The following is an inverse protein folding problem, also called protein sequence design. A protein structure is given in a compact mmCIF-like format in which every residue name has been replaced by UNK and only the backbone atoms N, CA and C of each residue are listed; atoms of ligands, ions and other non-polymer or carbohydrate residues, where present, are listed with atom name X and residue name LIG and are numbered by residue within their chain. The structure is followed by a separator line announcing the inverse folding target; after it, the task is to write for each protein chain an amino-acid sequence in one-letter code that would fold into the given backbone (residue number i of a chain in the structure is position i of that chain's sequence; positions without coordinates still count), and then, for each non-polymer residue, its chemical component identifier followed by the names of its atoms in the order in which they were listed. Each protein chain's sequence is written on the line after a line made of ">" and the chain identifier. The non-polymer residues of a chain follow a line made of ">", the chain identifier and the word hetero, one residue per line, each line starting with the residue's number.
data_IF_474887162538
#
_entry.id   IF_474887162538
#
_cell.length_a   1.000
_cell.length_b   1.000
_cell.length_c   1.000
_cell.angle_alpha   90.00
_cell.angle_beta   90.00
_cell.angle_gamma   90.00
#
_symmetry.space_group_name_H-M   'P 1'
#
loop_
_entity.id
_entity.type
_entity.pdbx_description
1 polymer ?
#
# COMPACT_ATOMS: atom_id res chain seq x y z
N UNK A 1 0.69 23.17 -9.56
CA UNK A 1 -0.07 23.89 -10.67
C UNK A 1 0.34 25.34 -11.04
N UNK A 2 0.31 26.11 -10.40
CA UNK A 2 0.56 27.57 -10.81
C UNK A 2 1.32 27.78 -11.41
N UNK A 3 2.81 27.03 -11.79
CA UNK A 3 3.83 27.04 -12.20
C UNK A 3 3.94 26.36 -13.43
N UNK A 4 2.72 25.94 -13.93
CA UNK A 4 2.24 24.93 -15.29
C UNK A 4 1.82 25.69 -16.05
N UNK A 5 2.35 26.17 -17.26
CA UNK A 5 2.13 26.76 -18.40
C UNK A 5 1.37 26.38 -19.54
N UNK A 6 0.21 26.28 -19.37
CA UNK A 6 -0.89 25.37 -20.09
C UNK A 6 -0.93 25.51 -21.98
N UNK A 7 -0.51 26.81 -22.38
CA UNK A 7 0.26 27.15 -23.89
C UNK A 7 1.29 26.75 -24.33
N UNK A 8 1.83 26.06 -23.69
CA UNK A 8 3.09 25.13 -23.81
C UNK A 8 2.85 23.45 -24.23
N UNK A 9 3.03 22.82 -25.07
CA UNK A 9 2.44 21.69 -25.57
C UNK A 9 3.43 20.70 -25.57
N UNK A 10 4.11 20.96 -24.19
CA UNK A 10 5.21 19.90 -23.43
C UNK A 10 4.95 19.56 -21.55
N UNK A 11 5.80 18.51 -22.01
CA UNK A 11 6.62 18.35 -20.05
C UNK A 11 6.94 18.79 -19.43
N UNK A 12 6.42 20.09 -18.72
CA UNK A 12 6.91 20.84 -17.09
C UNK A 12 7.05 20.28 -15.83
N UNK A 13 6.40 18.81 -15.54
CA UNK A 13 6.93 18.57 -14.47
C UNK A 13 6.27 17.33 -14.54
N UNK A 14 7.86 16.55 -14.03
CA UNK A 14 7.94 14.78 -13.80
C UNK A 14 7.89 14.15 -12.27
N UNK A 15 6.56 13.37 -11.68
CA UNK A 15 6.34 13.05 -10.64
C UNK A 15 6.47 11.21 -10.82
N UNK A 16 7.73 10.67 -10.30
CA UNK A 16 8.09 9.23 -9.97
C UNK A 16 7.12 8.68 -8.62
N UNK A 17 7.21 7.62 -9.03
CA UNK A 17 6.03 6.74 -7.59
C UNK A 17 6.70 5.25 -7.93
N UNK A 18 6.67 4.35 -6.87
CA UNK A 18 7.24 3.12 -6.51
C UNK A 18 6.28 2.09 -7.09
N UNK A 19 5.23 2.78 -7.49
CA UNK A 19 3.78 1.59 -7.94
C UNK A 19 2.77 2.22 -8.89
N UNK A 20 2.74 1.50 -9.78
CA UNK A 20 1.89 1.68 -10.79
C UNK A 20 0.41 2.33 -10.30
N UNK A 21 0.17 1.99 -9.13
CA UNK A 21 -1.26 2.09 -8.33
C UNK A 21 -1.30 3.48 -8.22
N UNK A 22 0.09 4.03 -7.38
CA UNK A 22 0.12 5.13 -6.92
C UNK A 22 0.34 6.27 -8.12
N UNK A 23 1.25 6.22 -9.43
CA UNK A 23 1.71 6.58 -10.00
C UNK A 23 -0.25 7.03 -10.53
N UNK A 24 -1.19 5.66 -11.08
CA UNK A 24 -2.14 6.69 -11.73
C UNK A 24 -3.19 7.39 -9.94
N UNK A 25 -3.28 7.17 -9.08
CA UNK A 25 -3.83 7.92 -8.27
C UNK A 25 -3.18 9.54 -8.26
N UNK A 26 -1.90 9.50 -8.12
CA UNK A 26 -1.63 10.86 -8.08
C UNK A 26 -1.75 11.79 -10.13
N UNK A 27 -2.16 10.81 -11.18
CA UNK A 27 -2.34 11.48 -12.01
C UNK A 27 -4.14 11.60 -11.95
N UNK A 28 -5.01 11.42 -11.18
CA UNK A 28 -6.15 11.23 -10.80
C UNK A 28 -6.33 12.58 -10.18
N UNK A 29 -5.39 12.51 -8.86
CA UNK A 29 -5.86 13.98 -8.21
C UNK A 29 -4.65 15.31 -9.28
N UNK A 30 -3.55 14.89 -9.95
CA UNK A 30 -3.20 16.11 -10.79
C UNK A 30 -4.83 16.86 -11.68
N UNK A 31 -5.20 15.57 -12.58
CA UNK A 31 -6.07 15.82 -13.39
C UNK A 31 -7.11 16.28 -12.59
N UNK A 32 -7.70 16.46 -11.20
CA UNK A 32 -8.65 17.01 -10.81
C UNK A 32 -8.11 18.18 -9.92
N UNK A 33 -7.23 18.68 -9.64
CA UNK A 33 -6.88 20.13 -9.37
C UNK A 33 -6.41 21.09 -10.37
N UNK A 34 -6.21 20.22 -11.93
CA UNK A 34 -5.63 21.17 -12.95
C UNK A 34 -6.87 21.18 -14.07
N UNK A 35 -8.13 20.48 -13.48
CA UNK A 35 -9.40 21.04 -14.26
C UNK A 35 -9.42 22.42 -14.92
N UNK A 36 -9.77 23.30 -14.54
CA UNK A 36 -10.17 24.73 -14.23
C UNK A 36 -9.14 25.54 -15.34
N UNK A 37 -7.89 24.84 -14.68
CA UNK A 37 -6.63 25.28 -15.68
C UNK A 37 -5.91 24.35 -17.49
N UNK A 38 -7.06 23.49 -17.55
CA UNK A 38 -7.04 22.52 -18.65
C UNK A 38 -5.52 21.95 -18.59
N UNK A 39 -5.02 21.52 -17.55
CA UNK A 39 -3.52 20.71 -17.42
C UNK A 39 -3.77 18.92 -17.95
N UNK A 40 -3.33 18.80 -18.43
CA UNK A 40 -2.65 17.64 -19.28
C UNK A 40 -2.20 16.65 -18.76
N UNK A 41 -2.46 15.30 -17.79
CA UNK A 41 -1.38 14.28 -17.34
C UNK A 41 -1.66 13.24 -17.56
N UNK A 42 -0.30 12.43 -17.51
CA UNK A 42 -1.04 11.02 -18.30
C UNK A 42 0.65 10.07 -17.33
N UNK A 43 0.09 8.89 -17.33
CA UNK A 43 0.44 7.97 -16.25
C UNK A 43 1.37 7.53 -16.96
N UNK A 44 2.81 7.34 -17.12
CA UNK A 44 3.50 6.19 -17.96
C UNK A 44 3.99 5.15 -16.80
N UNK A 45 3.53 4.14 -17.09
CA UNK A 45 3.47 2.87 -16.06
C UNK A 45 4.06 1.56 -16.91
N UNK A 46 4.37 0.90 -15.95
CA UNK A 46 4.89 -0.53 -16.70
C UNK A 46 3.28 -1.21 -16.69
N UNK A 47 3.27 -2.15 -17.82
CA UNK A 47 1.98 -3.27 -17.89
C UNK A 47 1.00 -2.91 -18.53
N UNK A 48 1.24 -1.82 -19.46
CA UNK A 48 0.20 -0.75 -19.88
C UNK A 48 1.25 -1.84 -21.80
N UNK A 49 0.67 -0.68 -22.47
CA UNK A 49 0.94 -1.16 -24.06
C UNK A 49 2.00 0.47 -24.03
N UNK A 50 3.47 0.60 -24.43
CA UNK A 50 3.90 1.34 -24.79
C UNK A 50 4.03 2.37 -25.76
N UNK A 51 2.36 1.81 -26.99
CA UNK A 51 2.69 2.62 -27.64
C UNK A 51 1.41 3.85 -27.35
N UNK A 52 0.83 3.22 -26.61
CA UNK A 52 -0.47 4.18 -26.16
C UNK A 52 0.08 5.21 -25.10
N UNK A 53 1.55 4.95 -24.17
CA UNK A 53 2.40 6.16 -23.72
C UNK A 53 2.92 6.91 -24.95
N UNK A 54 3.47 6.60 -26.09
CA UNK A 54 3.82 6.85 -26.91
C UNK A 54 3.16 8.11 -27.67
N UNK A 55 2.14 7.57 -28.24
CA UNK A 55 0.80 8.54 -28.68
C UNK A 55 0.25 9.55 -27.67
N UNK A 56 0.19 9.65 -26.28
CA UNK A 56 -0.20 10.39 -25.52
C UNK A 56 0.57 11.76 -24.92
N UNK A 57 2.01 10.94 -25.48
CA UNK A 57 3.32 11.71 -24.78
C UNK A 57 3.49 12.60 -26.33
N UNK A 58 3.26 12.29 -27.50
CA UNK A 58 3.04 13.11 -28.66
C UNK A 58 2.22 13.98 -28.74
N UNK A 59 0.62 13.91 -28.38
CA UNK A 59 -0.14 14.68 -28.28
C UNK A 59 -0.44 16.17 -27.36
N UNK A 60 0.95 15.75 -26.69
CA UNK A 60 1.91 16.70 -25.55
C UNK A 60 0.68 16.57 -24.30
N UNK A 61 1.17 16.83 -23.38
CA UNK A 61 0.96 16.60 -21.69
C UNK A 61 2.41 17.37 -21.20
N UNK A 62 1.60 18.39 -19.86
CA UNK A 62 1.90 19.15 -19.28
C UNK A 62 2.50 18.63 -17.95
N UNK A 63 2.09 17.71 -17.20
CA UNK A 63 2.79 16.48 -15.97
C UNK A 63 2.38 15.26 -16.55
N UNK A 64 3.86 14.37 -16.12
CA UNK A 64 3.78 13.32 -16.78
C UNK A 64 3.81 12.50 -14.96
N UNK A 65 3.61 11.73 -15.21
CA UNK A 65 3.30 10.59 -13.35
C UNK A 65 4.17 9.30 -13.91
N UNK A 66 4.87 9.09 -13.26
CA UNK A 66 5.18 7.47 -13.43
C UNK A 66 6.19 6.54 -12.57
N UNK A 67 6.37 5.36 -13.33
CA UNK A 67 6.89 4.01 -12.49
C UNK A 67 8.70 4.70 -13.05
N UNK A 68 9.76 4.70 -12.35
CA UNK A 68 10.89 4.87 -12.44
C UNK A 68 11.13 4.63 -14.22
N UNK A 69 11.56 2.68 -14.16
CA UNK A 69 11.48 1.92 -15.47
C UNK A 69 10.91 2.92 -16.97
N UNK A 70 9.65 2.82 -16.65
CA UNK A 70 8.58 2.97 -17.46
C UNK A 70 8.97 4.54 -18.35
N UNK A 71 9.21 5.39 -16.96
CA UNK A 71 9.33 6.56 -17.63
C UNK A 71 11.12 6.98 -18.22
N UNK A 72 12.12 6.24 -17.90
CA UNK A 72 13.12 6.12 -18.20
C UNK A 72 12.94 5.71 -19.71
N UNK A 73 12.73 4.44 -19.92
CA UNK A 73 12.07 4.19 -21.12
C UNK A 73 11.88 4.86 -22.42
N UNK A 74 11.40 5.90 -22.12
CA UNK A 74 10.18 7.12 -22.49
C UNK A 74 11.27 8.23 -23.27
N UNK A 75 12.21 8.35 -21.77
CA UNK A 75 13.14 8.95 -22.46
C UNK A 75 14.51 9.18 -23.33
N UNK A 76 14.75 7.24 -22.60
CA UNK A 76 15.58 6.56 -23.83
C UNK A 76 15.06 6.56 -25.63
N UNK A 77 13.60 6.58 -25.48
CA UNK A 77 13.06 6.35 -26.72
C UNK A 77 12.62 7.89 -27.37
N UNK A 78 13.51 9.13 -26.63
CA UNK A 78 13.27 10.06 -27.19
C UNK A 78 11.63 10.51 -27.27
N UNK A 79 10.47 9.73 -26.46
CA UNK A 79 9.28 10.41 -26.89
C UNK A 79 9.20 11.19 -25.55
N UNK A 80 10.04 11.08 -24.01
CA UNK A 80 9.60 11.85 -23.49
C UNK A 80 10.92 12.97 -23.05
N UNK A 81 10.84 14.41 -23.47
CA UNK A 81 11.77 15.39 -23.79
C UNK A 81 11.84 15.86 -22.39
N UNK A 82 13.17 15.76 -21.65
CA UNK A 82 13.67 15.90 -20.25
C UNK A 82 13.88 17.68 -20.41
N UNK A 83 14.35 18.01 -21.55
CA UNK A 83 15.26 19.56 -21.30
C UNK A 83 13.90 20.54 -21.00
N UNK A 84 12.74 20.47 -20.59
CA UNK A 84 11.64 21.09 -20.42
C UNK A 84 10.93 20.81 -19.27
N UNK A 85 11.44 20.40 -18.50
CA UNK A 85 10.94 19.40 -17.25
C UNK A 85 11.55 20.94 -16.14
N UNK A 86 10.73 21.45 -15.40
CA UNK A 86 10.67 22.53 -14.56
C UNK A 86 10.84 21.85 -12.79
N UNK A 87 9.87 20.53 -12.83
CA UNK A 87 9.56 20.17 -11.46
C UNK A 87 10.08 19.06 -11.81
N UNK A 88 10.40 18.19 -10.95
CA UNK A 88 11.06 16.95 -10.26
C UNK A 88 10.63 16.47 -8.60
N UNK A 89 9.78 15.45 -8.85
CA UNK A 89 9.05 14.92 -7.67
C UNK A 89 9.42 13.46 -7.54
N UNK A 90 9.92 13.12 -6.28
CA UNK A 90 10.25 11.78 -6.07
C UNK A 90 8.78 11.89 -4.65
N UNK A 91 7.89 10.63 -5.08
CA UNK A 91 6.99 10.23 -3.68
C UNK A 91 7.50 9.54 -3.44
N UNK A 92 7.01 8.51 -2.16
CA UNK A 92 7.61 7.50 -1.45
C UNK A 92 9.31 6.79 -1.98
N UNK A 93 9.83 7.90 -1.47
CA UNK A 93 11.32 7.62 -1.93
C UNK A 93 12.23 6.29 -1.24
N UNK A 94 11.98 6.52 0.07
CA UNK A 94 12.95 5.17 0.74
C UNK A 94 11.89 4.16 0.24
N UNK A 95 10.81 3.70 -0.47
CA UNK A 95 10.08 2.28 -1.21
C UNK A 95 11.07 3.05 -2.22
N UNK A 96 11.25 3.60 -3.11
CA UNK A 96 11.85 3.46 -4.52
C UNK A 96 12.99 2.84 -4.42
N UNK A 97 13.86 3.03 -3.76
CA UNK A 97 15.48 2.54 -3.40
C UNK A 97 15.23 1.22 -2.63
N UNK A 98 14.40 0.87 -1.81
CA UNK A 98 14.64 -0.53 -1.20
C UNK A 98 14.01 -1.78 -2.41
N UNK A 99 13.50 -1.30 -3.14
CA UNK A 99 12.57 -1.87 -4.54
C UNK A 99 13.78 -1.82 -5.57
N UNK A 100 15.31 -0.99 -5.74
CA UNK A 100 16.22 -1.20 -6.48
C UNK A 100 16.31 -0.14 -7.73
N UNK A 101 14.98 0.68 -7.72
CA UNK A 101 15.11 2.25 -8.47
C UNK A 101 16.07 3.01 -8.49
N UNK A 102 17.08 2.66 -7.77
CA UNK A 102 18.53 3.79 -7.29
C UNK A 102 19.05 3.99 -8.69
N UNK A 103 19.36 2.82 -9.85
CA UNK A 103 19.70 3.44 -11.05
C UNK A 103 19.21 4.02 -11.93
N UNK A 104 18.02 3.77 -11.85
CA UNK A 104 16.94 4.23 -12.75
C UNK A 104 16.29 5.82 -12.82
N UNK A 105 16.50 5.91 -11.21
CA UNK A 105 16.03 7.24 -10.81
C UNK A 105 17.63 8.22 -10.81
N UNK A 106 18.05 7.73 -10.72
CA UNK A 106 20.19 8.90 -11.28
C UNK A 106 19.79 8.88 -12.37
N UNK A 107 19.91 7.92 -13.34
CA UNK A 107 19.91 8.14 -14.76
C UNK A 107 19.06 8.95 -15.32
N UNK A 108 17.42 9.32 -14.82
CA UNK A 108 16.43 9.86 -15.16
C UNK A 108 16.89 11.54 -14.69
N UNK A 109 17.00 11.36 -13.31
CA UNK A 109 17.87 13.06 -12.83
C UNK A 109 19.33 13.57 -13.73
N UNK A 110 20.01 12.92 -14.22
CA UNK A 110 21.39 12.84 -15.21
C UNK A 110 20.45 13.63 -16.33
N UNK A 111 19.55 13.34 -17.00
CA UNK A 111 19.11 14.24 -18.47
C UNK A 111 18.44 15.31 -18.24
N UNK A 112 18.17 15.42 -16.41
CA UNK A 112 17.20 16.68 -16.23
C UNK A 112 18.05 18.28 -16.24
N UNK A 113 17.08 19.17 -17.17
CA UNK A 113 17.99 20.62 -16.83
C UNK A 113 18.84 20.78 -15.12
N UNK A 114 19.81 21.39 -15.03
CA UNK A 114 20.53 21.88 -14.01
C UNK A 114 19.43 22.67 -13.01
N UNK A 115 18.58 23.44 -13.56
CA UNK A 115 17.88 24.45 -12.98
C UNK A 115 16.75 23.60 -12.23
N UNK A 116 16.37 22.29 -12.24
CA UNK A 116 15.34 21.78 -12.35
C UNK A 116 15.06 21.90 -10.46
N UNK A 117 13.56 21.88 -10.18
CA UNK A 117 13.32 22.19 -8.74
C UNK A 117 13.26 20.61 -8.20
N UNK A 118 13.54 20.26 -7.21
CA UNK A 118 13.61 18.69 -6.81
C UNK A 118 13.01 18.74 -5.68
N UNK A 119 11.82 18.19 -5.46
CA UNK A 119 10.76 17.74 -4.53
C UNK A 119 11.15 15.97 -3.96
N UNK A 120 11.33 15.84 -2.86
CA UNK A 120 11.63 14.57 -2.18
C UNK A 120 10.24 14.45 -1.37
N UNK A 121 9.37 13.64 -1.60
CA UNK A 121 8.31 13.27 -0.36
C UNK A 121 8.62 11.79 -0.13
N UNK A 122 8.49 11.31 1.55
CA UNK A 122 8.82 10.06 2.22
C UNK A 122 8.11 10.16 3.44
N UNK A 123 7.82 8.74 3.71
CA UNK A 123 7.92 8.88 5.20
C UNK A 123 8.56 8.35 6.06
N UNK A 124 9.42 8.36 5.56
CA UNK A 124 10.68 7.75 6.72
C UNK A 124 12.14 7.77 5.68
N UNK A 125 13.05 8.16 6.30
CA UNK A 125 14.39 8.52 5.63
C UNK A 125 15.58 8.08 6.33
N UNK A 126 15.76 7.08 5.32
CA UNK A 126 16.87 5.83 5.39
C UNK A 126 18.40 6.53 5.21
N UNK A 127 19.20 5.84 5.29
CA UNK A 127 20.28 7.09 4.77
C UNK A 127 20.64 6.64 3.69
N UNK A 128 19.97 6.28 2.54
CA UNK A 128 19.95 5.87 1.11
C UNK A 128 19.27 7.01 0.90
N UNK A 129 18.21 7.13 1.05
CA UNK A 129 17.50 8.14 1.33
C UNK A 129 17.78 9.77 1.12
N UNK A 130 18.97 10.16 2.38
CA UNK A 130 19.40 11.24 2.57
C UNK A 130 21.17 11.05 1.63
N UNK A 131 21.41 10.28 1.11
CA UNK A 131 22.19 10.08 -0.04
C UNK A 131 22.23 11.36 -1.15
N UNK A 132 20.43 10.66 -1.68
CA UNK A 132 20.10 11.01 -2.79
C UNK A 132 19.85 12.33 -2.60
N UNK A 133 19.14 13.04 -1.42
CA UNK A 133 18.91 14.65 -1.15
C UNK A 133 19.85 15.31 -1.43
N UNK A 134 21.42 14.38 -0.92
CA UNK A 134 22.72 15.24 -1.12
C UNK A 134 23.52 15.57 -2.45
N UNK A 135 22.66 14.75 -3.35
CA UNK A 135 22.73 14.23 -4.92
C UNK A 135 22.32 15.07 -5.45
N UNK A 136 21.28 15.28 -5.54
CA UNK A 136 19.93 15.97 -6.14
C UNK A 136 19.27 17.34 -5.77
N UNK A 137 20.15 17.62 -4.77
CA UNK A 137 19.44 18.98 -4.23
C UNK A 137 20.39 19.86 -3.55
N UNK A 138 20.39 21.21 -4.03
CA UNK A 138 21.63 21.96 -3.66
C UNK A 138 20.96 22.79 -2.70
N UNK A 139 21.23 22.76 -1.74
CA UNK A 139 20.86 23.43 -0.03
C UNK A 139 19.19 23.11 0.37
N UNK A 140 18.85 22.08 0.10
CA UNK A 140 17.34 21.75 0.44
C UNK A 140 16.61 22.38 1.63
N UNK A 141 15.58 22.87 1.65
CA UNK A 141 15.01 22.56 2.38
C UNK A 141 14.22 21.77 3.59
N UNK A 142 14.40 21.23 4.35
CA UNK A 142 13.71 20.33 5.76
C UNK A 142 12.77 20.54 6.08
N UNK A 143 11.98 19.72 5.94
CA UNK A 143 10.95 19.49 7.08
C UNK A 143 10.92 18.04 7.17
N UNK A 144 11.57 17.82 8.33
CA UNK A 144 11.50 16.27 9.16
C UNK A 144 10.60 16.07 10.18
N UNK A 145 10.04 14.78 10.49
CA UNK A 145 9.29 14.84 12.12
C UNK A 145 10.52 13.83 12.38
N UNK A 146 10.60 13.83 13.93
CA UNK A 146 11.60 13.02 14.62
C UNK A 146 10.63 11.33 14.46
N UNK A 147 11.35 10.31 14.55
CA UNK A 147 10.59 8.83 14.92
C UNK A 147 9.82 8.91 15.49
N UNK A 148 10.28 9.21 16.88
CA UNK A 148 9.25 9.40 18.12
C UNK A 148 7.96 10.40 17.88
N UNK A 149 7.50 11.27 16.91
CA UNK A 149 7.13 11.98 16.57
C UNK A 149 5.89 10.83 15.29
N UNK A 150 6.50 10.32 15.01
CA UNK A 150 6.40 9.80 13.93
C UNK A 150 4.90 8.25 13.90
N UNK A 151 4.14 9.22 15.27
CA UNK A 151 3.31 8.80 16.09
C UNK A 151 1.49 8.99 14.93
N UNK A 152 1.08 7.27 14.67
CA UNK A 152 -0.29 7.23 14.11
C UNK A 152 -1.22 7.57 15.38
N UNK A 153 -1.26 9.05 15.88
CA UNK A 153 -2.42 9.20 17.27
C UNK A 153 -4.11 8.36 16.91
N UNK A 154 -4.11 8.68 15.37
CA UNK A 154 -5.64 8.11 15.14
C UNK A 154 -5.70 6.81 14.89
N UNK A 155 -4.53 5.46 14.82
CA UNK A 155 -4.69 4.65 15.00
C UNK A 155 -4.41 3.51 16.43
N UNK A 156 -5.35 3.09 17.18
CA UNK A 156 -5.27 2.00 17.97
C UNK A 156 -4.31 0.58 17.50
N UNK A 157 -3.47 -0.16 18.80
CA UNK A 157 -2.67 -0.82 17.76
C UNK A 157 -2.79 -2.04 18.56
N UNK A 158 -2.92 -3.51 18.49
CA UNK A 158 -3.01 -4.20 19.07
C UNK A 158 -2.42 -5.78 18.62
N UNK A 159 -2.00 -6.25 19.44
CA UNK A 159 -1.49 -7.92 18.77
C UNK A 159 -2.35 -8.88 19.24
N UNK A 160 -2.32 -10.03 18.96
CA UNK A 160 -2.92 -11.20 19.26
C UNK A 160 -2.29 -12.38 19.47
N UNK A 161 -1.81 -12.77 20.66
CA UNK A 161 -1.15 -13.98 20.98
C UNK A 161 -1.62 -15.21 20.04
N UNK A 162 -1.12 -16.07 18.87
CA UNK A 162 -1.23 -17.41 18.16
C UNK A 162 -0.22 -17.96 18.75
N UNK A 163 -0.31 -19.44 19.51
CA UNK A 163 0.46 -19.99 19.79
C UNK A 163 1.53 -21.11 18.70
N UNK A 164 0.74 -20.86 17.68
CA UNK A 164 0.54 -21.87 16.41
C UNK A 164 0.30 -21.15 15.14
N UNK A 165 1.05 -21.04 14.26
CA UNK A 165 0.77 -20.57 12.80
C UNK A 165 -0.75 -21.11 11.91
N UNK A 166 -0.83 -21.99 12.21
CA UNK A 166 -2.14 -22.67 11.85
C UNK A 166 -3.51 -22.64 12.40
N UNK A 167 -3.40 -21.80 13.04
CA UNK A 167 -4.28 -21.08 14.45
C UNK A 167 -4.91 -19.86 13.75
N UNK A 168 -3.59 -19.05 13.41
CA UNK A 168 -4.23 -17.72 12.39
C UNK A 168 -5.16 -18.14 11.67
N UNK A 169 -5.63 -18.76 10.99
CA UNK A 169 -6.94 -18.44 10.36
C UNK A 169 -7.84 -18.93 10.93
N UNK A 170 -7.75 -19.25 11.60
CA UNK A 170 -8.85 -20.03 12.81
C UNK A 170 -9.48 -18.71 13.67
N UNK A 171 -8.83 -17.98 14.35
CA UNK A 171 -8.58 -16.63 14.79
C UNK A 171 -8.72 -15.57 13.98
N UNK A 172 -8.57 -15.27 12.78
CA UNK A 172 -8.81 -14.31 11.30
C UNK A 172 -10.52 -14.85 11.50
N UNK A 173 -10.99 -15.98 11.25
CA UNK A 173 -12.37 -16.10 11.06
C UNK A 173 -13.39 -15.77 11.90
N UNK A 174 -12.84 -16.02 13.07
CA UNK A 174 -13.52 -15.30 14.58
C UNK A 174 -13.67 -14.31 14.51
N UNK A 175 -12.30 -13.29 14.29
CA UNK A 175 -12.08 -11.80 13.96
C UNK A 175 -13.29 -11.52 13.67
N UNK A 176 -13.29 -12.17 12.54
CA UNK A 176 -14.26 -11.57 11.58
C UNK A 176 -15.70 -11.54 11.54
N UNK A 177 -16.50 -12.60 12.50
CA UNK A 177 -17.46 -12.81 13.24
C UNK A 177 -17.95 -11.93 14.09
N UNK A 178 -17.06 -11.45 15.00
CA UNK A 178 -17.01 -10.89 15.93
C UNK A 178 -17.54 -9.20 15.97
N UNK A 179 -16.50 -8.81 15.19
CA UNK A 179 -16.05 -7.37 14.54
C UNK A 179 -17.09 -6.85 13.63
N UNK A 180 -17.67 -5.83 13.77
CA UNK A 180 -18.71 -5.37 13.02
C UNK A 180 -17.66 -4.98 11.70
N UNK A 181 -16.75 -5.35 10.76
CA UNK A 181 -15.69 -4.67 9.88
C UNK A 181 -16.36 -3.81 8.99
N UNK A 182 -16.02 -2.35 8.69
CA UNK A 182 -16.90 -1.99 7.73
C UNK A 182 -15.83 -2.05 6.38
N UNK A 183 -14.75 -1.98 6.15
CA UNK A 183 -13.75 -1.93 5.55
C UNK A 183 -12.47 -2.55 6.60
N UNK A 184 -11.68 -3.82 5.53
CA UNK A 184 -10.03 -4.50 6.33
C UNK A 184 -9.68 -4.38 5.35
N UNK A 185 -8.08 -4.73 5.43
CA UNK A 185 -7.20 -4.60 4.50
C UNK A 185 -6.40 -5.75 5.70
N UNK A 186 -6.15 -7.16 4.90
CA UNK A 186 -4.99 -8.13 5.58
C UNK A 186 -3.81 -8.07 5.08
N UNK A 187 -2.96 -7.99 5.76
CA UNK A 187 -1.26 -7.99 5.06
C UNK A 187 -0.69 -9.33 5.20
N UNK A 188 -0.28 -9.87 4.08
CA UNK A 188 0.39 -11.54 3.94
C UNK A 188 1.99 -11.16 3.65
N UNK A 189 2.84 -11.48 4.01
CA UNK A 189 4.19 -11.37 3.58
C UNK A 189 4.73 -12.09 2.33
N UNK A 190 3.97 -13.01 1.72
CA UNK A 190 4.21 -13.72 0.32
C UNK A 190 2.90 -13.81 -0.25
N UNK A 191 2.97 -13.78 -1.70
CA UNK A 191 1.56 -13.96 -2.76
C UNK A 191 0.87 -15.73 -2.80
N UNK A 192 1.90 -16.58 -2.58
CA UNK A 192 1.51 -17.72 -2.11
C UNK A 192 0.56 -17.45 -1.00
N UNK A 193 0.67 -16.96 0.27
CA UNK A 193 0.04 -16.77 1.33
C UNK A 193 -1.55 -16.32 1.05
N UNK A 194 -0.96 -15.09 0.69
CA UNK A 194 -2.25 -14.00 -0.04
C UNK A 194 -3.18 -14.88 -0.64
N UNK A 195 -3.09 -15.62 -1.73
CA UNK A 195 -3.99 -16.71 -2.88
C UNK A 195 -4.60 -17.78 -1.48
N UNK A 196 -3.89 -18.23 -0.82
CA UNK A 196 -3.95 -19.49 -0.23
C UNK A 196 -5.26 -18.96 1.00
N UNK A 197 -4.73 -18.10 1.80
CA UNK A 197 -5.66 -17.61 2.74
C UNK A 197 -6.94 -17.24 2.10
N UNK A 198 -7.21 -16.65 0.99
CA UNK A 198 -8.49 -16.16 0.17
C UNK A 198 -8.98 -17.26 -0.41
N UNK A 199 -8.38 -18.42 -0.93
CA UNK A 199 -8.97 -19.72 -0.68
C UNK A 199 -9.95 -20.41 0.45
N UNK A 200 -9.00 -20.19 1.63
CA UNK A 200 -9.45 -20.71 2.59
C UNK A 200 -10.39 -19.85 3.06
N UNK A 201 -10.63 -18.34 3.22
CA UNK A 201 -11.61 -17.83 3.47
C UNK A 201 -12.87 -18.08 2.62
N UNK A 202 -12.84 -18.48 1.49
CA UNK A 202 -13.96 -18.55 0.59
C UNK A 202 -14.21 -19.54 0.54
N UNK A 203 -13.40 -20.83 0.87
CA UNK A 203 -14.46 -22.16 1.18
C UNK A 203 -15.16 -22.19 2.48
N UNK A 204 -14.69 -21.12 3.25
CA UNK A 204 -15.79 -20.80 4.53
C UNK A 204 -16.91 -19.77 4.43
N UNK A 205 -17.20 -19.09 3.23
CA UNK A 205 -18.62 -18.25 2.87
C UNK A 205 -18.31 -17.05 2.68
N UNK A 206 -16.86 -16.64 3.57
CA UNK A 206 -16.14 -15.00 3.65
C UNK A 206 -15.87 -14.16 2.28
N UNK A 207 -16.72 -13.29 2.14
CA UNK A 207 -16.30 -12.63 0.91
C UNK A 207 -15.17 -11.44 1.12
N UNK A 208 -14.26 -12.53 0.29
CA UNK A 208 -12.65 -11.41 0.25
C UNK A 208 -12.40 -11.43 -0.99
N UNK A 209 -11.59 -10.16 -1.33
CA UNK A 209 -10.99 -9.82 -2.36
C UNK A 209 -9.78 -10.05 -2.20
N UNK A 210 -8.27 -10.32 -3.12
CA UNK A 210 -7.25 -10.51 -3.10
C UNK A 210 -6.30 -9.93 -4.13
N UNK A 211 -5.22 -9.28 -3.87
CA UNK A 211 -4.53 -8.52 -4.82
C UNK A 211 -2.86 -8.65 -4.38
N UNK A 212 -2.26 -8.81 -5.63
CA UNK A 212 -0.35 -9.10 -5.14
C UNK A 212 -0.04 -8.72 -7.04
N UNK A 213 1.32 -9.26 -7.00
CA UNK A 213 2.14 -8.96 -7.92
C UNK A 213 1.76 -9.47 -9.59
N UNK A 214 1.46 -10.72 -9.41
CA UNK A 214 1.03 -11.79 -10.16
C UNK A 214 -0.23 -11.53 -10.94
N UNK A 215 -1.13 -10.99 -10.00
CA UNK A 215 -2.47 -10.60 -10.93
C UNK A 215 -2.23 -9.01 -12.32
N UNK A 216 -2.90 -9.52 -13.13
CA UNK A 216 -2.91 -8.50 -14.14
C UNK A 216 -3.40 -7.00 -13.72
N UNK A 217 -2.63 -6.20 -14.27
CA UNK A 217 -2.96 -4.89 -14.18
C UNK A 217 -4.80 -4.17 -14.17
N UNK A 218 -5.13 -4.93 -15.42
CA UNK A 218 -7.02 -4.82 -15.26
C UNK A 218 -7.65 -5.55 -13.80
N UNK A 219 -7.37 -6.47 -14.03
CA UNK A 219 -8.05 -7.43 -12.75
C UNK A 219 -7.60 -6.29 -11.23
N UNK A 220 -6.33 -6.21 -11.23
CA UNK A 220 -5.98 -5.20 -10.40
C UNK A 220 -6.80 -3.73 -10.18
N UNK A 221 -6.98 -3.08 -10.98
CA UNK A 221 -8.14 -1.93 -11.06
C UNK A 221 -9.65 -1.98 -10.73
N UNK A 222 -9.92 -3.73 -11.58
CA UNK A 222 -11.09 -4.03 -11.11
C UNK A 222 -11.65 -3.96 -9.49
N UNK A 223 -10.68 -4.62 -8.98
CA UNK A 223 -10.47 -4.89 -7.62
C UNK A 223 -10.55 -3.94 -6.51
N UNK A 224 -9.32 -2.94 -6.89
CA UNK A 224 -9.40 -2.00 -6.16
C UNK A 224 -10.49 -0.52 -6.17
N UNK A 225 -11.06 -0.58 -7.65
CA UNK A 225 -12.33 -0.11 -7.78
C UNK A 225 -13.56 -0.41 -7.22
N UNK A 226 -14.07 -2.16 -7.26
CA UNK A 226 -14.53 -2.70 -6.13
C UNK A 226 -14.35 -2.53 -4.63
N UNK A 227 -13.42 -2.48 -4.24
CA UNK A 227 -12.43 -1.91 -2.69
C UNK A 227 -12.76 -0.56 -2.61
N UNK A 228 -12.54 0.34 -3.05
CA UNK A 228 -13.00 1.62 -3.25
C UNK A 228 -14.15 1.86 -2.81
N UNK A 229 -15.41 1.37 -3.86
CA UNK A 229 -16.69 1.82 -3.65
C UNK A 229 -17.31 1.09 -2.41
N UNK A 230 -17.01 0.25 -1.82
CA UNK A 230 -17.56 -1.00 -1.07
C UNK A 230 -18.23 -1.82 -1.59
N UNK A 231 -18.58 -2.25 -2.60
CA UNK A 231 -18.30 -3.19 -3.12
C UNK A 231 -17.90 -4.41 -2.72
N UNK A 232 -16.64 -4.53 -2.46
CA UNK A 232 -15.82 -5.86 -1.41
C UNK A 232 -15.35 -4.90 -0.15
N UNK A 233 -15.49 -5.40 0.77
CA UNK A 233 -15.08 -5.18 2.11
C UNK A 233 -13.94 -5.60 2.78
N UNK A 234 -13.26 -6.84 2.58
CA UNK A 234 -12.00 -7.40 3.13
C UNK A 234 -11.08 -7.34 1.34
N UNK A 235 -9.88 -6.64 1.57
CA UNK A 235 -8.92 -7.07 0.86
C UNK A 235 -7.97 -7.78 1.31
N UNK A 236 -7.09 -8.78 0.95
CA UNK A 236 -6.12 -9.40 1.35
C UNK A 236 -4.99 -9.19 0.21
N UNK A 237 -3.79 -8.62 1.16
CA UNK A 237 -2.57 -8.69 -0.06
C UNK A 237 -1.21 -8.18 0.33
N UNK A 238 -0.28 -8.20 -0.25
CA UNK A 238 0.89 -8.10 0.38
C UNK A 238 0.96 -6.63 0.61
N UNK A 239 2.91 -6.36 0.27
CA UNK A 239 3.13 -5.39 0.57
C UNK A 239 3.62 -4.07 -0.90
N UNK A 240 2.43 -5.13 -1.59
CA UNK A 240 2.37 -4.41 -2.84
C UNK A 240 1.14 -2.89 -2.62
N UNK A 241 0.77 -3.30 -1.80
CA UNK A 241 -0.60 -1.95 -1.27
C UNK A 241 -0.20 -1.62 -0.09
N UNK A 242 0.64 -1.93 0.32
CA UNK A 242 1.16 -1.13 1.73
C UNK A 242 1.08 0.28 1.66
N UNK A 243 1.35 0.88 0.38
CA UNK A 243 1.78 2.24 -0.27
C UNK A 243 0.82 2.59 -1.43
N UNK A 244 0.18 3.77 -1.32
CA UNK A 244 0.13 4.44 -2.36
C UNK A 244 -1.44 4.23 -1.92
N UNK A 245 -2.67 2.91 -1.65
CA UNK A 245 -3.68 3.25 -1.86
C UNK A 245 -4.53 4.12 -0.87
N UNK A 246 -5.00 4.39 -1.66
CA UNK A 246 -6.12 5.53 -1.02
C UNK A 246 -7.79 5.40 -0.85
N UNK A 247 -7.84 4.72 0.29
CA UNK A 247 -9.50 4.29 0.42
C UNK A 247 -9.95 4.42 1.84
N UNK A 248 -10.82 6.01 1.50
CA UNK A 248 -11.16 6.77 2.66
C UNK A 248 -11.77 5.82 3.76
N UNK A 249 -12.42 4.45 3.49
CA UNK A 249 -13.19 3.78 4.62
C UNK A 249 -12.88 2.95 5.16
N UNK A 250 -11.20 2.35 5.06
CA UNK A 250 -10.57 0.99 5.75
C UNK A 250 -10.42 1.61 7.04
N UNK A 251 -11.54 1.00 8.24
CA UNK A 251 -10.94 1.12 9.42
C UNK A 251 -10.24 0.19 10.44
N UNK A 252 -10.10 -1.07 9.50
CA UNK A 252 -8.86 -1.86 9.93
C UNK A 252 -7.88 -2.66 9.22
N UNK A 253 -6.83 -2.43 9.68
CA UNK A 253 -5.84 -3.35 9.41
C UNK A 253 -5.79 -4.60 10.22
N UNK A 254 -4.71 -5.95 9.47
CA UNK A 254 -4.42 -6.97 10.27
C UNK A 254 -3.09 -7.36 9.55
N UNK A 255 -2.26 -7.61 10.31
CA UNK A 255 -0.78 -7.95 9.75
C UNK A 255 -1.39 -9.34 9.98
N UNK A 256 -1.62 -10.32 9.38
CA UNK A 256 -1.71 -11.62 9.25
C UNK A 256 0.07 -12.27 9.77
N UNK A 257 0.93 -11.69 9.34
CA UNK A 257 2.00 -11.63 8.89
C UNK A 257 2.63 -10.50 9.81
N UNK A 258 3.45 -10.31 10.71
CA UNK A 258 4.45 -9.13 10.83
C UNK A 258 5.31 -8.20 9.68
N UNK A 259 5.36 -7.31 8.95
CA UNK A 259 6.16 -7.02 7.94
C UNK A 259 7.87 -7.45 8.22
N UNK A 260 8.36 -7.90 7.12
CA UNK A 260 9.57 -8.53 7.22
C UNK A 260 10.93 -7.09 7.67
N UNK A 261 10.48 -5.88 7.11
CA UNK A 261 10.57 -4.47 7.28
C UNK A 261 10.61 -4.01 8.39
N UNK A 262 10.74 -3.41 9.31
CA UNK A 262 10.18 -2.54 10.37
C UNK A 262 9.46 -1.06 9.78
N UNK A 263 9.80 -0.25 8.26
CA UNK A 263 9.37 0.73 7.58
C UNK A 263 8.17 0.48 7.06
N UNK A 264 7.86 -0.95 6.62
CA UNK A 264 6.76 -1.29 6.13
C UNK A 264 5.52 -1.81 7.49
N UNK A 265 5.99 -1.37 8.36
CA UNK A 265 4.85 -1.45 9.55
C UNK A 265 3.92 -0.26 9.54
N UNK A 266 4.66 1.10 9.39
CA UNK A 266 3.81 2.23 9.83
C UNK A 266 2.99 2.17 8.01
N UNK A 267 3.54 1.92 6.88
CA UNK A 267 2.78 1.91 5.49
C UNK A 267 1.76 1.38 5.82
N UNK A 268 1.56 0.17 6.22
CA UNK A 268 0.51 -1.21 6.39
C UNK A 268 -0.66 -0.30 7.78
N UNK A 269 0.02 0.18 8.81
CA UNK A 269 -1.22 0.87 9.65
C UNK A 269 -1.80 1.78 9.06
N UNK A 270 -1.08 2.48 8.72
CA UNK A 270 -1.77 4.19 7.76
C UNK A 270 -2.07 3.84 7.01
N UNK A 271 -2.95 2.58 6.31
CA UNK A 271 -4.16 2.85 5.44
C UNK A 271 -5.35 3.15 6.16
N UNK A 272 -5.47 2.65 7.13
CA UNK A 272 -6.30 2.75 8.03
C UNK A 272 -6.17 4.38 8.92
N UNK A 273 -6.97 4.76 9.75
CA UNK A 273 -6.78 5.74 10.46
C UNK A 273 -7.10 7.29 9.45
N UNK A 274 -7.10 7.20 8.47
CA UNK A 274 -7.36 8.40 7.19
C UNK A 274 -8.47 9.63 7.42
N UNK A 275 -7.95 10.78 7.10
CA UNK A 275 -9.06 12.30 7.17
C UNK A 275 -9.82 12.11 8.84
N UNK A 276 -8.31 11.77 9.34
CA UNK A 276 -9.26 12.56 11.15
C UNK A 276 -9.87 11.28 11.54
N UNK A 277 -10.38 10.64 10.78
CA UNK A 277 -10.79 8.70 11.61
C UNK A 277 -10.03 7.98 12.38
N UNK A 278 -10.57 7.63 13.05
CA UNK A 278 -9.87 6.50 14.30
C UNK A 278 -9.56 4.61 13.17
N UNK A 279 -8.95 4.21 13.41
CA UNK A 279 -8.37 3.51 12.65
C UNK A 279 -7.97 1.94 13.76
N UNK A 280 -7.97 0.93 13.37
CA UNK A 280 -7.35 -0.01 14.18
C UNK A 280 -6.43 -0.96 13.62
N UNK A 281 -4.98 -1.66 14.32
CA UNK A 281 -4.28 -2.18 13.49
C UNK A 281 -3.86 -3.19 14.55
N UNK A 282 -4.57 -4.45 13.66
CA UNK A 282 -4.21 -6.29 14.51
C UNK A 282 -3.36 -6.88 13.80
N UNK A 283 -2.29 -7.37 14.77
CA UNK A 283 -1.15 -8.09 14.82
C UNK A 283 -1.19 -9.44 15.01
N UNK A 284 -1.27 -10.72 14.27
CA UNK A 284 -1.19 -11.69 15.18
C UNK A 284 0.40 -12.30 14.97
N UNK A 285 1.09 -12.52 16.18
CA UNK A 285 1.77 -12.87 16.58
C UNK A 285 2.15 -14.29 17.19
N UNK A 286 2.89 -14.86 16.71
CA UNK A 286 3.45 -16.44 17.14
C UNK A 286 4.30 -16.06 18.12
N UNK A 287 4.78 -17.02 18.68
CA UNK A 287 5.89 -17.39 19.82
C UNK A 287 7.51 -16.72 18.91
N UNK A 288 7.27 -17.20 17.78
CA UNK A 288 8.59 -16.87 16.89
C UNK A 288 8.55 -15.01 16.85
N UNK A 289 7.41 -14.66 16.28
CA UNK A 289 7.51 -13.10 16.09
C UNK A 289 7.50 -12.01 17.32
N UNK A 290 7.37 -12.67 18.44
CA UNK A 290 7.46 -12.18 19.62
C UNK A 290 8.88 -11.05 19.78
N UNK A 291 9.57 -11.31 19.00
CA UNK A 291 10.95 -10.56 18.80
C UNK A 291 11.08 -9.42 17.79
N UNK A 292 10.60 -9.56 16.75
CA UNK A 292 10.12 -8.25 15.57
C UNK A 292 9.14 -8.01 16.23
N UNK A 293 8.09 -7.80 16.97
CA UNK A 293 7.38 -7.24 17.73
C UNK A 293 7.69 -6.29 18.27
N UNK A 294 8.61 -6.51 19.56
CA UNK A 294 9.77 -5.72 20.42
C UNK A 294 10.31 -4.84 19.67
N UNK A 295 10.89 -5.34 18.77
CA UNK A 295 11.89 -4.19 17.52
C UNK A 295 10.88 -3.67 17.05
N UNK A 296 9.94 -3.51 16.66
CA UNK A 296 8.85 -2.45 15.91
C UNK A 296 8.60 -1.56 17.18
N UNK A 297 7.61 -2.10 18.36
CA UNK A 297 7.69 -0.93 19.69
C UNK A 297 8.98 -0.14 19.76
N UNK A 298 10.32 -0.61 19.98
CA UNK A 298 11.20 0.38 20.30
C UNK A 298 11.42 1.00 19.20
N UNK A 299 11.29 0.78 17.28
CA UNK A 299 11.63 1.30 16.78
C UNK A 299 10.91 2.56 16.39
N UNK A 300 9.53 2.66 16.84
CA UNK A 300 9.19 3.17 16.30
C UNK A 300 8.56 4.08 18.19
N UNK A 301 8.89 4.22 18.78
CA UNK A 301 8.45 4.45 19.89
C UNK A 301 6.81 4.31 20.76
N UNK A 302 6.41 3.09 20.30
CA UNK A 302 4.96 2.79 20.71
C UNK A 302 4.48 1.34 21.19
N UNK A 303 3.18 1.62 21.59
CA UNK A 303 3.00 0.75 22.35
C UNK A 303 2.07 0.21 21.99
N UNK A 304 2.20 -1.41 21.96
CA UNK A 304 1.51 -2.76 20.81
C UNK A 304 0.94 -3.16 22.02
N UNK A 305 -0.36 -3.16 21.99
CA UNK A 305 -1.33 -3.52 23.59
C UNK A 305 -1.75 -4.73 22.65
N UNK A 306 -1.75 -5.62 24.03
CA UNK A 306 -2.18 -7.09 23.70
C UNK A 306 -3.94 -7.11 23.83
N UNK A 307 -4.69 -7.41 22.85
CA UNK A 307 -6.19 -7.52 22.34
C UNK A 307 -6.65 -7.90 23.94
N UNK A 308 -7.60 -7.32 24.21
CA UNK A 308 -8.51 -7.43 25.76
C UNK A 308 -9.19 -8.47 25.76
N UNK A 309 -8.92 -9.26 26.64
CA UNK A 309 -9.09 -10.99 27.04
C UNK A 309 -10.80 -11.20 26.74
N UNK A 310 -11.73 -10.22 27.21
CA UNK A 310 -12.96 -9.79 26.65
C UNK A 310 -13.27 -10.29 25.04
N UNK A 311 -12.56 -10.06 24.14
CA UNK A 311 -12.51 -10.16 22.92
C UNK A 311 -12.30 -11.58 22.50
N UNK A 312 -10.73 -11.46 23.32
CA UNK A 312 -10.44 -13.04 22.92
C UNK A 312 -11.33 -14.38 23.14
N UNK A 313 -11.72 -14.22 24.68
CA UNK A 313 -12.70 -14.77 24.92
C UNK A 313 -14.03 -15.36 24.08
N UNK A 314 -14.61 -14.02 23.04
CA UNK A 314 -15.34 -14.22 22.52
C UNK A 314 -15.13 -14.86 21.07
N UNK A 315 -14.05 -14.86 20.73
CA UNK A 315 -13.18 -15.27 19.93
C UNK A 315 -13.31 -16.65 19.80
N UNK A 316 -12.67 -16.97 21.24
CA UNK A 316 -12.48 -18.44 21.66
C UNK A 316 -13.57 -19.50 21.22
N UNK A 317 -14.84 -18.74 22.21
CA UNK A 317 -16.27 -19.42 22.05
C UNK A 317 -17.03 -19.74 20.93
N UNK A 318 -16.53 -18.52 19.90
CA UNK A 318 -16.92 -19.05 18.79
C UNK A 318 -16.20 -20.32 17.88
N UNK A 319 -15.14 -20.74 17.80
CA UNK A 319 -14.50 -21.21 17.55
C UNK A 319 -14.60 -22.53 18.17
N UNK A 320 -14.97 -23.02 19.35
CA UNK A 320 -15.39 -23.82 20.31
C UNK A 320 -16.59 -24.24 19.36
N UNK A 321 -17.71 -23.44 19.79
CA UNK A 321 -19.38 -23.70 18.97
C UNK A 321 -18.87 -24.05 17.84
N UNK A 322 -18.62 -23.27 17.20
CA UNK A 322 -18.84 -24.37 15.28
C UNK A 322 -17.81 -25.65 15.12
N UNK A 323 -16.95 -25.54 15.67
CA UNK A 323 -16.19 -27.16 16.34
C UNK A 323 -17.30 -28.37 16.48
N UNK A 324 -17.69 -27.70 17.43
CA UNK A 324 -18.87 -28.66 18.04
C UNK A 324 -19.97 -28.89 17.16
N UNK A 325 -20.32 -27.81 16.43
CA UNK A 325 -21.32 -27.66 15.51
C UNK A 325 -20.87 -28.70 14.16
N UNK A 326 -19.54 -28.52 13.44
CA UNK A 326 -19.76 -29.86 12.63
C UNK A 326 -19.65 -31.02 12.96
N UNK A 327 -19.13 -31.74 14.78
CA UNK A 327 -19.18 -32.87 15.17
C UNK A 327 -20.69 -33.21 15.37
N UNK A 328 -21.68 -32.67 14.93
CA UNK A 328 -23.07 -32.91 15.04
C UNK A 328 -23.49 -33.70 14.41
N UNK A 329 -23.33 -33.32 13.01
CA UNK A 329 -24.79 -34.35 11.74
C UNK A 329 -23.91 -35.59 11.59
N UNK A 330 -22.51 -35.96 12.09
CA UNK A 330 -22.44 -37.32 11.71
C UNK A 330 -22.81 -38.38 12.77
N UNK A 331 -23.45 -38.04 14.01
CA UNK A 331 -23.85 -38.86 14.84
C UNK A 331 -25.66 -39.32 15.17
N UNK A 332 -26.22 -38.00 14.18
CA UNK A 332 -27.28 -38.23 13.94
C UNK A 332 -28.13 -39.03 13.13
N UNK A 333 -27.15 -39.58 11.91
CA UNK A 333 -27.69 -40.61 10.95
C UNK A 333 -26.95 -41.81 11.08
N UNK A 334 -26.45 -42.05 12.32
CA UNK A 334 -26.85 -43.21 12.53
C UNK A 334 -28.14 -43.89 13.42
N UNK A 335 -28.35 -43.31 13.45
CA UNK A 335 -29.90 -43.68 14.71
C UNK A 335 -31.10 -43.92 13.80
N UNK A 336 -30.76 -43.78 12.50
CA UNK A 336 -32.12 -43.77 11.47
C UNK A 336 -32.14 -45.36 10.92
N UNK A 337 -30.75 -46.02 11.15
CA UNK A 337 -30.77 -46.96 10.26
C UNK A 337 -30.82 -48.95 11.29
N UNK A 338 -31.63 -48.42 12.21
CA UNK A 338 -31.72 -49.56 13.21
C UNK A 338 -33.39 -50.16 13.17
#
# INVERSE_FOLDING_TARGET
>A
MQQIDTSLNHCQALILAPTRELAQQIEKVVMALGDYQKVKCHSCIGGTRVRDDILKLEEGVHVVVGTPGRVYDMICRNVLKPDTIKMFILDEADEMLSRGFKDQIYDIFTTLPQEVHVGLFSATMPPEALEITQRFMNKPVRILVKRDELTLDGIKQFYIAVEREEWKLDTLCDLYDTLNITQAVIFCNTRRKVDWLTDKMRSREFTVSCTHSEISQKERKVILDEFRTGSSRVLITTDLLARGIDVQQVSLVINYDLPRNTENYIHRIGRSGRFGRKGVAINFVTNEDIRSLRELEEFYQTQIEEMPYVVIIIIRIHSFIHSLTVLVPAAAAASRAA
#
